data_IF_884374168830
#
_entry.id   IF_884374168830
#
_cell.length_a   1.000
_cell.length_b   1.000
_cell.length_c   1.000
_cell.angle_alpha   90.00
_cell.angle_beta   90.00
_cell.angle_gamma   90.00
#
_symmetry.space_group_name_H-M   'P 1'
#
loop_
_entity.id
_entity.type
_entity.pdbx_description
1 polymer ?
#
# COMPACT_ATOMS: atom_id res chain seq x y z
N UNK A 1 7.69 11.03 -5.23
CA UNK A 1 7.92 9.75 -4.41
C UNK A 1 6.68 9.01 -3.91
N UNK A 2 6.93 7.82 -3.79
CA UNK A 2 5.57 6.84 -3.24
C UNK A 2 5.97 6.27 -1.94
N UNK A 3 4.77 6.10 -0.91
CA UNK A 3 5.09 5.39 0.42
C UNK A 3 3.04 5.30 0.78
N UNK A 4 3.39 4.29 1.64
CA UNK A 4 2.03 3.60 2.12
C UNK A 4 2.04 4.46 3.66
N UNK A 5 1.80 5.61 3.96
CA UNK A 5 1.74 5.89 5.96
C UNK A 5 0.18 5.31 6.42
N UNK A 6 0.66 4.91 7.43
CA UNK A 6 -0.17 4.38 8.56
C UNK A 6 0.07 5.17 9.94
N UNK A 7 -1.18 6.16 10.13
CA UNK A 7 -1.38 6.86 11.36
C UNK A 7 -1.99 5.92 12.38
N UNK A 8 -2.51 5.10 12.65
CA UNK A 8 -3.21 4.50 13.93
C UNK A 8 -2.15 3.11 14.26
N UNK A 9 -1.19 2.70 13.37
CA UNK A 9 0.11 1.84 13.95
C UNK A 9 0.84 2.47 14.07
N UNK A 10 0.80 3.53 14.53
CA UNK A 10 2.31 4.30 15.14
C UNK A 10 2.57 4.25 16.47
N UNK A 11 3.88 3.78 17.08
CA UNK A 11 4.83 3.62 18.45
C UNK A 11 3.42 4.19 19.23
N UNK A 12 3.40 3.08 20.28
CA UNK A 12 1.99 3.99 21.25
C UNK A 12 1.04 4.44 21.05
N UNK A 13 0.29 4.07 19.65
CA UNK A 13 -1.42 3.79 19.44
C UNK A 13 -1.36 1.90 19.24
N UNK A 14 -2.44 1.84 20.17
CA UNK A 14 -2.55 -0.09 20.22
C UNK A 14 -3.68 -0.19 18.99
N UNK A 15 -3.24 -0.49 17.42
CA UNK A 15 -4.46 -1.26 17.09
C UNK A 15 -5.20 -2.13 17.39
N UNK A 16 -6.86 -1.89 17.07
CA UNK A 16 -7.74 -3.31 17.66
C UNK A 16 -7.16 -4.18 17.12
N UNK A 17 -7.02 -5.32 18.09
CA UNK A 17 -6.87 -6.72 17.07
C UNK A 17 -8.16 -7.21 16.41
N UNK A 18 -8.97 -6.72 16.71
CA UNK A 18 -10.48 -7.22 16.16
C UNK A 18 -10.86 -6.92 14.82
N UNK A 19 -10.53 -5.12 14.81
CA UNK A 19 -10.69 -4.20 13.35
C UNK A 19 -9.16 -4.06 12.49
N UNK A 20 -8.79 -4.61 11.87
CA UNK A 20 -7.71 -3.70 11.14
C UNK A 20 -7.75 -2.33 10.25
N UNK A 21 -8.85 -1.63 10.18
CA UNK A 21 -9.34 -0.87 10.56
C UNK A 21 -8.63 0.61 11.07
N UNK A 22 -8.18 1.34 10.04
CA UNK A 22 -7.04 2.61 10.65
C UNK A 22 -6.91 3.47 9.92
N UNK A 23 -6.49 4.36 9.91
CA UNK A 23 -5.92 5.63 9.26
C UNK A 23 -4.83 5.37 8.58
N UNK A 24 -5.24 5.48 6.89
CA UNK A 24 -3.91 5.26 5.90
C UNK A 24 -3.93 5.69 4.86
N UNK A 25 -3.18 6.54 4.07
CA UNK A 25 -3.06 6.52 3.15
C UNK A 25 -2.14 6.52 1.66
N UNK A 26 -1.47 6.97 0.66
CA UNK A 26 -0.73 6.76 0.02
C UNK A 26 -0.01 8.31 -0.54
N UNK A 27 0.95 8.40 -0.57
CA UNK A 27 1.82 9.85 -0.95
C UNK A 27 2.47 9.31 -1.97
N UNK A 28 1.72 10.14 -3.12
CA UNK A 28 2.22 10.48 -4.37
C UNK A 28 3.08 11.98 -4.60
N UNK A 29 4.21 11.86 -4.59
CA UNK A 29 4.78 12.88 -4.48
C UNK A 29 4.17 14.12 -3.20
N UNK A 30 4.68 13.39 -2.70
CA UNK A 30 3.92 14.30 -1.08
C UNK A 30 2.86 14.79 -1.22
N UNK A 31 2.09 14.41 -2.37
CA UNK A 31 0.59 14.43 -2.34
C UNK A 31 -0.66 13.06 -1.74
N UNK A 32 -1.53 13.37 -0.39
CA UNK A 32 -1.86 12.27 0.46
C UNK A 32 -3.70 11.72 -0.90
N UNK A 33 -3.32 10.56 -0.32
CA UNK A 33 -4.22 10.10 -1.36
C UNK A 33 -4.64 9.17 -0.82
N UNK A 34 -6.27 8.88 -0.73
CA UNK A 34 -7.48 9.29 -1.20
C UNK A 34 -6.97 11.06 -0.75
N UNK A 35 -7.11 11.57 0.94
CA UNK A 35 -6.71 12.12 1.47
C UNK A 35 -5.99 12.24 2.97
N UNK A 36 -5.00 13.02 3.45
CA UNK A 36 -4.77 13.04 4.82
C UNK A 36 -5.56 12.00 6.15
N UNK A 37 -5.51 11.00 6.87
CA UNK A 37 -5.80 10.55 7.90
C UNK A 37 -7.21 10.02 7.13
N UNK A 38 -7.48 9.49 5.65
CA UNK A 38 -8.71 8.63 5.46
C UNK A 38 -8.37 7.19 6.02
N UNK A 39 -9.62 6.56 6.53
CA UNK A 39 -9.94 5.69 7.01
C UNK A 39 -10.53 4.67 6.22
N UNK A 40 -9.37 3.77 6.40
CA UNK A 40 -9.55 2.37 5.49
C UNK A 40 -8.88 1.01 6.51
N UNK A 41 -8.76 -0.15 5.94
CA UNK A 41 -8.41 -0.93 6.42
C UNK A 41 -6.92 -1.29 5.73
N UNK A 42 -5.94 -1.19 6.21
CA UNK A 42 -4.35 -0.67 5.44
C UNK A 42 -3.72 -1.99 5.52
N UNK A 43 -4.48 -3.18 6.22
CA UNK A 43 -3.51 -4.31 5.66
C UNK A 43 -4.14 -4.59 4.21
N UNK A 44 -5.51 -4.29 3.84
CA UNK A 44 -5.71 -4.73 2.41
C UNK A 44 -5.51 -3.70 1.48
N UNK A 45 -5.48 -1.92 1.80
CA UNK A 45 -4.84 -1.68 0.97
C UNK A 45 -3.81 -2.39 0.94
N UNK A 46 -2.45 -2.43 1.56
CA UNK A 46 -1.14 -2.70 1.60
C UNK A 46 -1.17 -3.86 0.32
N UNK A 47 -2.75 -5.35 0.72
CA UNK A 47 -2.36 -6.35 0.02
C UNK A 47 -2.36 -5.91 -1.51
N UNK A 48 -3.51 -5.33 -1.67
CA UNK A 48 -3.60 -4.85 -3.09
C UNK A 48 -2.10 -4.03 -3.98
N UNK A 49 -1.76 -3.41 -3.04
CA UNK A 49 -0.96 -2.67 -4.11
C UNK A 49 0.37 -3.70 -4.42
N UNK A 50 0.53 -4.53 -3.28
CA UNK A 50 1.69 -5.92 -2.85
C UNK A 50 0.87 -6.53 -4.30
N UNK A 51 0.16 -6.78 -4.12
CA UNK A 51 -0.61 -7.65 -5.69
C UNK A 51 -0.60 -6.79 -7.17
N UNK A 52 -1.09 -5.50 -7.17
CA UNK A 52 -0.42 -4.62 -8.58
C UNK A 52 0.86 -5.00 -8.72
N UNK A 53 1.94 -4.56 -8.03
CA UNK A 53 3.34 -4.90 -7.71
C UNK A 53 3.68 -6.23 -8.24
N UNK A 54 3.16 -7.31 -7.71
CA UNK A 54 3.67 -8.65 -7.99
C UNK A 54 2.80 -8.74 -9.82
N UNK A 55 1.94 -7.97 -10.50
CA UNK A 55 1.25 -8.54 -11.76
C UNK A 55 2.06 -7.67 -12.82
N UNK A 56 2.83 -5.66 -12.14
CA UNK A 56 3.94 -5.17 -13.01
C UNK A 56 5.05 -5.96 -13.17
N UNK A 57 5.56 -6.77 -11.66
CA UNK A 57 6.78 -7.34 -12.22
C UNK A 57 6.60 -8.72 -13.11
N UNK A 58 5.80 -9.39 -13.05
CA UNK A 58 5.24 -10.41 -14.34
C UNK A 58 5.02 -9.88 -15.49
N UNK A 59 5.46 -8.74 -15.67
CA UNK A 59 5.48 -8.13 -17.03
C UNK A 59 3.97 -7.07 -17.32
N UNK A 60 3.10 -7.50 -16.47
CA UNK A 60 1.88 -6.39 -16.51
C UNK A 60 1.90 -5.30 -17.37
N UNK A 61 1.53 -4.68 -18.12
CA UNK A 61 1.52 -3.00 -18.45
C UNK A 61 0.85 -2.52 -17.68
N UNK A 62 -0.19 -2.57 -17.41
CA UNK A 62 -0.89 -2.02 -16.01
C UNK A 62 -1.32 -3.27 -14.95
N UNK A 63 -1.56 -2.04 -13.69
CA UNK A 63 -2.03 -2.83 -12.55
C UNK A 63 -3.11 -2.19 -11.36
N UNK A 64 -3.95 -2.70 -10.86
CA UNK A 64 -4.42 -1.85 -10.07
C UNK A 64 -4.18 -2.12 -8.66
N UNK A 65 -4.81 -1.52 -7.36
CA UNK A 65 -4.98 -1.62 -6.13
C UNK A 65 -6.26 -0.69 -5.52
N UNK A 66 -6.92 -1.06 -4.60
CA UNK A 66 -8.30 -0.40 -4.05
C UNK A 66 -8.30 0.18 -2.94
N UNK A 67 -8.88 1.31 -2.44
CA UNK A 67 -9.12 1.82 -1.54
C UNK A 67 -10.33 1.03 -1.23
N UNK A 68 -10.43 0.84 0.17
CA UNK A 68 -11.93 -0.38 0.08
C UNK A 68 -13.00 0.59 0.50
N UNK A 69 -12.85 1.56 1.02
CA UNK A 69 -14.00 2.80 1.95
C UNK A 69 -14.23 3.58 0.69
N UNK A 70 -14.74 3.06 -0.43
CA UNK A 70 -15.24 4.40 -1.67
C UNK A 70 -14.11 4.04 -2.60
N UNK A 71 -14.60 5.53 -3.83
CA UNK A 71 -14.60 4.56 -5.35
C UNK A 71 -12.94 5.23 -5.54
N UNK A 72 -12.05 5.04 -4.53
CA UNK A 72 -10.52 5.70 -5.13
C UNK A 72 -10.05 3.83 -5.30
N UNK A 73 -9.03 4.18 -6.21
CA UNK A 73 -8.07 3.48 -6.87
C UNK A 73 -6.64 3.94 -7.65
N UNK A 74 -5.73 3.15 -7.26
CA UNK A 74 -4.17 3.75 -7.40
C UNK A 74 -4.02 2.69 -9.12
N UNK A 75 -4.10 3.53 -10.27
CA UNK A 75 -3.87 2.90 -11.24
C UNK A 75 -2.09 2.84 -11.50
N UNK A 76 -1.55 1.62 -11.62
CA UNK A 76 -0.12 1.54 -11.94
C UNK A 76 0.45 1.36 -13.33
N UNK A 77 0.79 1.86 -14.02
CA UNK A 77 1.52 1.87 -15.69
C UNK A 77 2.50 1.91 -15.80
N UNK A 78 3.69 0.87 -16.56
CA UNK A 78 4.29 1.38 -17.35
C UNK A 78 4.69 2.08 -18.25
N UNK A 79 5.61 2.88 -18.05
CA UNK A 79 6.38 3.56 -18.57
C UNK A 79 7.00 3.35 -20.14
N UNK A 80 7.04 4.16 -21.26
CA UNK A 80 7.83 3.26 -21.92
C UNK A 80 9.48 3.25 -22.06
N UNK A 81 9.38 4.08 -20.95
CA UNK A 81 11.29 3.80 -20.14
C UNK A 81 11.49 2.52 -19.41
N UNK A 82 11.63 1.83 -19.61
CA UNK A 82 12.09 0.19 -19.20
C UNK A 82 12.47 0.62 -17.35
N UNK A 83 11.51 0.09 -16.55
CA UNK A 83 11.71 -0.15 -15.19
C UNK A 83 10.68 1.40 -14.45
N UNK A 84 10.73 1.92 -15.07
CA UNK A 84 9.22 3.10 -14.62
C UNK A 84 8.37 2.69 -14.88
N UNK A 85 7.32 3.04 -13.65
CA UNK A 85 6.29 2.74 -13.08
C UNK A 85 5.81 4.36 -13.14
N UNK A 86 4.49 4.57 -13.79
CA UNK A 86 3.54 5.91 -13.49
C UNK A 86 2.60 5.52 -12.77
N UNK A 87 2.47 5.84 -11.29
CA UNK A 87 1.19 5.72 -10.20
C UNK A 87 0.30 6.98 -10.40
N UNK A 88 -0.99 6.91 -10.42
CA UNK A 88 -2.45 7.96 -10.58
C UNK A 88 -3.00 7.54 -9.63
N UNK A 89 -3.42 8.30 -8.17
CA UNK A 89 -4.29 8.19 -7.57
C UNK A 89 -5.67 8.74 -8.22
N UNK A 90 -6.93 7.58 -8.52
CA UNK A 90 -8.21 8.07 -9.40
C UNK A 90 -8.90 8.22 -8.40
N UNK A 91 -9.84 9.11 -8.56
CA UNK A 91 -11.13 9.17 -7.98
C UNK A 91 -12.76 8.95 -9.00
N UNK A 92 -13.68 7.81 -8.75
CA UNK A 92 -14.69 7.02 -9.59
C UNK A 92 -14.23 6.90 -11.12
N UNK A 93 -12.99 6.41 -11.26
CA UNK A 93 -12.64 5.83 -12.39
C UNK A 93 -11.87 7.38 -13.45
N UNK A 94 -12.23 8.36 -13.27
CA UNK A 94 -12.07 9.48 -14.18
C UNK A 94 -11.55 10.68 -13.76
N UNK A 95 -11.18 10.48 -12.45
CA UNK A 95 -10.79 12.25 -11.78
C UNK A 95 -9.33 12.00 -11.09
N UNK A 96 -8.28 12.14 -11.11
CA UNK A 96 -6.66 12.07 -11.08
C UNK A 96 -6.68 13.04 -10.12
N UNK A 97 -6.39 12.69 -9.32
CA UNK A 97 -6.32 13.33 -7.59
C UNK A 97 -4.72 13.58 -7.16
N UNK A 98 -3.82 12.23 -7.55
CA UNK A 98 -2.29 12.75 -7.44
C UNK A 98 -1.50 11.70 -8.54
N UNK A 99 -0.26 12.43 -8.61
CA UNK A 99 0.63 10.91 -9.86
C UNK A 99 1.97 11.30 -8.88
N UNK A 100 2.97 10.50 -9.08
CA UNK A 100 4.17 9.84 -9.19
C UNK A 100 4.73 9.23 -10.15
N UNK A 101 6.00 9.35 -10.74
CA UNK A 101 6.40 7.88 -11.10
C UNK A 101 7.96 7.98 -10.77
N UNK A 102 7.90 6.32 -10.67
CA UNK A 102 8.96 5.76 -9.92
C UNK A 102 9.16 4.56 -9.82
N UNK A 103 10.75 4.08 -9.94
CA UNK A 103 11.35 2.77 -10.35
C UNK A 103 10.46 2.02 -9.86
N UNK A 104 10.31 0.67 -10.49
CA UNK A 104 9.81 -0.43 -10.10
C UNK A 104 10.93 -1.08 -8.91
N UNK A 105 11.65 -0.89 -8.54
CA UNK A 105 12.52 -1.23 -7.63
C UNK A 105 12.04 -0.65 -6.26
N UNK A 106 11.97 0.88 -6.68
CA UNK A 106 11.70 2.02 -5.77
C UNK A 106 10.10 2.19 -4.96
N UNK A 107 9.35 1.38 -6.07
CA UNK A 107 7.73 0.77 -5.35
C UNK A 107 8.05 -0.47 -4.69
N UNK A 108 9.09 -1.44 -4.79
CA UNK A 108 9.19 -2.37 -4.08
C UNK A 108 9.28 -2.17 -2.71
N UNK A 109 10.64 -1.39 -2.45
CA UNK A 109 11.08 -0.98 -0.74
C UNK A 109 10.25 -0.33 -0.46
N UNK A 110 9.23 0.11 -1.12
CA UNK A 110 8.18 1.40 -0.37
C UNK A 110 7.20 0.38 0.18
N UNK A 111 6.85 -0.61 -0.56
CA UNK A 111 5.78 -1.80 -0.20
C UNK A 111 5.98 -2.08 0.70
N UNK A 112 7.48 -2.55 1.16
CA UNK A 112 8.38 -3.60 1.76
C UNK A 112 8.40 -3.00 3.11
N UNK A 113 8.84 -1.54 2.87
CA UNK A 113 9.15 -0.65 4.38
C UNK A 113 7.38 -0.82 5.34
N UNK A 114 6.46 -0.19 4.18
CA UNK A 114 5.33 -0.34 5.04
C UNK A 114 4.59 -1.59 5.66
N UNK A 115 4.86 -2.97 4.46
CA UNK A 115 4.82 -4.15 5.35
C UNK A 115 5.56 -4.54 6.80
N UNK A 116 6.54 -3.72 6.74
CA UNK A 116 7.71 -4.44 7.83
C UNK A 116 7.24 -3.22 8.92
N UNK A 117 6.92 -2.30 8.61
CA UNK A 117 6.36 -0.99 9.76
C UNK A 117 4.46 -1.75 10.27
N UNK A 118 3.92 -2.38 9.78
CA UNK A 118 2.89 -2.70 9.92
C UNK A 118 2.81 -3.92 10.72
N UNK A 119 4.10 -4.62 10.64
CA UNK A 119 4.41 -6.22 11.24
C UNK A 119 4.44 -5.97 12.97
N UNK A 120 5.43 -5.14 12.68
CA UNK A 120 6.25 -4.06 13.85
C UNK A 120 4.87 -3.57 14.99
N UNK A 121 4.33 -2.75 14.50
CA UNK A 121 2.59 -2.79 15.11
C UNK A 121 1.45 -3.67 14.94
N UNK A 122 1.67 -4.44 14.78
CA UNK A 122 0.74 -5.69 14.99
C UNK A 122 1.54 -6.62 15.98
N UNK A 123 2.88 -6.92 16.42
CA UNK A 123 3.41 -7.72 17.15
C UNK A 123 2.62 -7.31 18.40
N UNK A 124 2.94 -6.26 19.08
CA UNK A 124 2.18 -5.08 19.81
C UNK A 124 1.20 -5.63 20.70
N UNK A 125 0.33 -6.31 19.93
CA UNK A 125 -1.29 -6.64 19.75
C UNK A 125 -1.69 -7.72 19.71
N UNK A 126 -0.98 -8.99 18.03
CA UNK A 126 -1.16 -10.11 17.80
C UNK A 126 -0.07 -11.00 18.74
N UNK A 127 0.10 -11.74 19.41
CA UNK A 127 0.97 -12.93 19.65
C UNK A 127 1.79 -13.38 18.23
N UNK A 128 3.14 -13.58 17.72
CA UNK A 128 3.45 -13.95 16.38
C UNK A 128 2.61 -14.54 15.45
N UNK A 129 2.02 -15.34 16.23
CA UNK A 129 1.15 -16.18 15.34
C UNK A 129 -0.70 -15.39 14.86
N UNK A 130 -0.77 -14.67 14.98
CA UNK A 130 -1.90 -13.96 14.68
C UNK A 130 -2.38 -13.75 13.28
N UNK A 131 -3.65 -14.01 12.99
CA UNK A 131 -3.99 -13.27 11.40
C UNK A 131 -3.20 -12.95 10.69
N UNK A 132 -3.51 -11.22 11.25
CA UNK A 132 -2.71 -10.46 10.01
C UNK A 132 -1.71 -10.54 10.26
N UNK A 133 -0.98 -10.79 11.02
CA UNK A 133 0.57 -11.32 11.20
C UNK A 133 1.46 -11.81 10.14
N UNK A 134 0.95 -13.25 9.56
CA UNK A 134 0.59 -14.04 8.84
C UNK A 134 0.70 -13.82 7.31
N UNK A 135 -0.90 -13.15 7.64
CA UNK A 135 -0.88 -12.58 5.98
C UNK A 135 0.61 -11.51 5.71
N UNK A 136 0.87 -10.60 6.82
CA UNK A 136 1.73 -9.63 6.67
C UNK A 136 3.51 -10.35 6.15
N UNK A 137 3.61 -11.51 6.87
CA UNK A 137 4.67 -12.49 6.63
C UNK A 137 5.05 -12.69 5.19
N UNK A 138 3.44 -12.86 4.49
CA UNK A 138 3.70 -13.76 3.36
C UNK A 138 3.38 -12.57 2.29
N UNK A 139 3.16 -11.16 2.65
CA UNK A 139 3.03 -9.93 1.83
C UNK A 139 4.69 -10.04 1.64
N UNK A 140 5.71 -9.80 2.63
CA UNK A 140 6.30 -9.79 2.60
C UNK A 140 7.84 -10.92 1.82
N UNK A 141 7.82 -12.03 2.35
CA UNK A 141 8.11 -12.98 1.43
C UNK A 141 7.64 -12.66 -0.17
N UNK A 142 6.54 -12.25 -0.46
CA UNK A 142 6.15 -12.17 -1.64
C UNK A 142 7.21 -11.12 -2.58
N UNK A 143 7.10 -9.70 -1.64
CA UNK A 143 7.84 -9.15 -2.43
C UNK A 143 9.21 -8.88 -2.09
N UNK A 144 9.88 -10.04 -1.75
CA UNK A 144 11.25 -10.15 -0.85
C UNK A 144 12.13 -10.83 -2.10
N UNK A 145 10.66 -12.14 -2.82
CA UNK A 145 11.09 -12.88 -3.71
C UNK A 145 11.43 -11.93 -5.11
#
# INVERSE_FOLDING_TARGET
MFDLVFRDFQPGRKPFPLSPSGRAWFLLDGTAFPEVGWSDLPLSMLGAAATAYKELRHGAGEARSFCFDGSFDLVYQRAAERDLILIRGMQDGDECLGTTSVPLAVLRTALLGAAEKMLAALSDVEESGGRNSMILRKILVDLAS
#
